data_IF_311296920439
#
_entry.id   IF_311296920439
#
_cell.length_a   1.000
_cell.length_b   1.000
_cell.length_c   1.000
_cell.angle_alpha   90.00
_cell.angle_beta   90.00
_cell.angle_gamma   90.00
#
_symmetry.space_group_name_H-M   'P 1'
#
loop_
_entity.id
_entity.type
_entity.pdbx_description
1 polymer ?
#
# COMPACT_ATOMS: atom_id res chain seq x y z
N UNK A 1 46.33 18.97 14.85
CA UNK A 1 44.76 19.97 15.44
C UNK A 1 44.04 18.96 16.02
N UNK A 2 43.23 19.92 16.67
CA UNK A 2 42.40 19.01 17.88
C UNK A 2 41.49 18.98 17.08
N UNK A 3 40.87 17.37 16.73
CA UNK A 3 40.34 16.68 16.34
C UNK A 3 38.35 17.39 16.41
N UNK A 4 38.29 17.66 17.69
CA UNK A 4 36.45 18.27 17.70
C UNK A 4 36.51 19.77 16.88
N UNK A 5 37.79 20.38 17.06
CA UNK A 5 37.79 22.10 16.47
C UNK A 5 37.52 21.58 15.11
N UNK A 6 38.04 20.98 14.47
CA UNK A 6 37.83 19.88 13.06
C UNK A 6 36.66 19.89 12.59
N UNK A 7 36.19 19.16 13.61
CA UNK A 7 34.88 18.48 13.67
C UNK A 7 33.82 19.72 13.74
N UNK A 8 33.99 20.70 14.66
CA UNK A 8 32.52 21.79 14.61
C UNK A 8 32.98 22.39 13.53
N UNK A 9 34.31 22.93 13.04
CA UNK A 9 33.96 23.53 11.76
C UNK A 9 33.44 23.28 10.57
N UNK A 10 33.77 21.82 10.29
CA UNK A 10 33.18 21.04 9.45
C UNK A 10 31.54 21.28 9.33
N UNK A 11 31.09 20.84 10.61
CA UNK A 11 29.80 20.89 10.97
C UNK A 11 29.17 22.30 10.48
N UNK A 12 30.12 23.36 10.95
CA UNK A 12 29.51 24.14 10.50
C UNK A 12 29.43 24.97 9.39
N UNK A 13 30.43 24.39 8.13
CA UNK A 13 30.50 24.25 7.22
C UNK A 13 29.14 23.58 5.92
N UNK A 14 28.80 22.43 6.20
CA UNK A 14 27.58 21.70 6.59
C UNK A 14 25.99 22.20 6.68
N UNK A 15 26.15 22.88 7.80
CA UNK A 15 25.26 23.30 8.17
C UNK A 15 24.39 24.57 7.68
N UNK A 16 25.62 25.07 7.13
CA UNK A 16 25.32 26.69 6.33
C UNK A 16 25.18 26.05 4.85
N UNK A 17 25.77 25.12 4.43
CA UNK A 17 25.60 24.07 3.41
C UNK A 17 23.68 23.60 2.88
N UNK A 18 23.64 23.09 3.98
CA UNK A 18 22.06 22.31 4.03
C UNK A 18 20.70 23.65 4.18
N UNK A 19 21.21 24.57 4.82
CA UNK A 19 20.57 26.02 4.54
C UNK A 19 20.08 26.34 3.33
N UNK A 20 20.66 26.24 2.62
CA UNK A 20 21.09 26.98 1.30
C UNK A 20 20.71 26.09 0.25
N UNK A 21 20.29 25.08 0.75
CA UNK A 21 19.73 24.38 -0.51
C UNK A 21 18.91 23.18 -0.31
N UNK A 22 17.89 22.90 -0.57
CA UNK A 22 16.66 21.82 -0.33
C UNK A 22 17.66 20.35 -0.73
N UNK A 23 17.18 20.08 1.14
CA UNK A 23 17.91 19.13 0.93
C UNK A 23 17.25 17.44 0.69
N UNK A 24 17.94 17.16 -0.44
CA UNK A 24 17.39 15.69 -1.57
C UNK A 24 17.91 14.87 -0.51
N UNK A 25 17.00 13.43 -0.84
CA UNK A 25 17.89 12.12 -0.31
C UNK A 25 18.83 11.46 -1.20
N UNK A 26 19.15 11.86 -2.28
CA UNK A 26 20.09 11.24 -3.16
C UNK A 26 21.33 12.14 -3.76
N UNK A 27 20.99 13.67 -3.17
CA UNK A 27 22.14 14.56 -3.60
C UNK A 27 22.17 15.31 -2.31
N UNK A 28 23.61 14.75 -1.15
CA UNK A 28 24.20 15.94 -0.63
C UNK A 28 25.39 15.21 -0.46
N UNK A 29 26.07 14.84 -1.39
CA UNK A 29 27.45 14.54 -0.54
C UNK A 29 28.99 15.74 -0.36
N UNK A 30 28.81 15.70 1.10
CA UNK A 30 29.30 16.49 1.49
C UNK A 30 30.96 16.12 1.85
N UNK A 31 31.38 16.22 0.75
CA UNK A 31 32.55 14.96 0.63
C UNK A 31 33.84 15.12 1.59
N UNK A 32 33.84 16.80 2.26
CA UNK A 32 34.63 16.87 3.50
C UNK A 32 34.58 16.05 4.33
N UNK A 33 32.95 15.81 4.87
CA UNK A 33 32.43 15.57 6.05
C UNK A 33 32.83 14.14 6.19
N UNK A 34 32.56 13.17 5.09
CA UNK A 34 32.69 11.88 5.00
C UNK A 34 34.18 11.48 4.62
N UNK A 35 34.65 12.06 3.94
CA UNK A 35 36.71 11.96 4.02
C UNK A 35 37.21 11.88 5.47
N UNK A 36 36.47 13.48 5.85
CA UNK A 36 37.58 13.49 7.66
C UNK A 36 36.83 12.50 8.34
N UNK A 37 35.38 11.58 8.33
CA UNK A 37 34.63 10.27 8.91
C UNK A 37 36.08 9.36 8.63
N UNK A 38 36.38 8.77 7.33
CA UNK A 38 37.24 7.67 7.15
C UNK A 38 38.53 8.00 7.23
N UNK A 39 39.40 9.65 7.54
CA UNK A 39 40.53 9.36 7.00
C UNK A 39 40.54 9.56 8.95
N UNK A 40 39.67 9.80 10.07
CA UNK A 40 39.75 9.78 11.53
C UNK A 40 39.18 8.30 12.26
N UNK A 41 38.83 7.70 11.40
CA UNK A 41 38.05 6.52 12.25
C UNK A 41 38.28 5.18 11.49
N UNK A 42 38.71 5.50 10.16
CA UNK A 42 39.01 3.84 9.58
C UNK A 42 40.57 4.24 9.55
N UNK A 43 41.31 5.23 8.55
CA UNK A 43 42.38 4.78 8.55
C UNK A 43 43.30 5.44 9.60
N UNK A 44 43.02 6.45 10.26
CA UNK A 44 43.90 6.88 11.62
C UNK A 44 44.41 6.02 12.21
N UNK A 45 46.29 5.93 12.66
CA UNK A 45 46.71 5.48 13.98
C UNK A 45 45.83 5.54 14.99
N UNK A 46 45.38 6.72 15.25
CA UNK A 46 44.20 7.30 16.71
C UNK A 46 43.25 7.30 16.38
N UNK A 47 42.44 6.36 15.52
CA UNK A 47 41.24 5.64 15.34
C UNK A 47 40.24 5.74 16.63
N UNK A 48 40.79 4.69 17.23
CA UNK A 48 39.88 4.66 18.61
C UNK A 48 39.82 5.76 19.86
N UNK A 49 40.61 6.53 19.60
CA UNK A 49 41.16 7.71 20.13
C UNK A 49 39.62 8.99 19.35
N UNK A 50 40.25 8.70 18.64
CA UNK A 50 39.41 9.57 17.91
C UNK A 50 37.89 9.03 17.87
N UNK A 51 37.39 7.98 17.86
CA UNK A 51 36.04 7.30 18.03
C UNK A 51 35.48 7.96 19.40
N UNK A 52 36.24 7.49 20.45
CA UNK A 52 35.80 8.15 21.43
C UNK A 52 35.38 9.71 21.59
N UNK A 53 36.26 10.12 21.02
CA UNK A 53 35.85 12.38 20.91
C UNK A 53 34.49 12.37 20.01
N UNK A 54 34.33 11.82 18.94
CA UNK A 54 33.24 11.81 18.17
C UNK A 54 32.06 11.07 18.68
N UNK A 55 31.93 10.12 19.25
CA UNK A 55 30.57 9.70 20.17
C UNK A 55 30.01 10.54 20.89
N UNK A 56 30.79 11.78 21.60
CA UNK A 56 29.92 12.67 22.63
C UNK A 56 29.46 13.42 21.52
N UNK A 57 29.26 13.25 20.06
CA UNK A 57 28.54 14.41 19.03
C UNK A 57 27.83 13.79 17.75
N UNK A 58 27.37 12.01 18.43
CA UNK A 58 26.80 11.33 17.75
C UNK A 58 25.51 11.63 17.21
N UNK A 59 24.53 12.67 17.95
CA UNK A 59 23.13 13.00 17.77
C UNK A 59 23.75 14.12 16.79
N UNK A 60 24.72 15.07 17.06
CA UNK A 60 25.17 15.74 15.24
C UNK A 60 25.32 15.27 13.83
N UNK A 61 26.06 14.00 14.34
CA UNK A 61 26.47 13.26 13.33
C UNK A 61 25.44 12.46 12.32
N UNK A 62 24.50 12.48 13.56
CA UNK A 62 23.02 11.72 12.44
C UNK A 62 22.30 12.75 12.11
N UNK A 63 22.11 14.32 12.65
CA UNK A 63 21.38 15.18 12.10
C UNK A 63 22.25 15.27 10.22
N UNK A 64 23.25 15.24 10.49
CA UNK A 64 24.12 15.95 9.43
C UNK A 64 24.25 14.74 8.17
N UNK A 65 23.49 13.50 8.64
CA UNK A 65 24.17 11.87 7.23
C UNK A 65 22.74 12.44 6.72
N UNK A 66 23.73 11.32 5.65
CA UNK A 66 21.63 11.43 4.79
C UNK A 66 22.49 9.38 4.15
N UNK A 67 21.16 9.14 3.52
CA UNK A 67 21.52 7.42 3.25
C UNK A 67 22.97 7.34 2.59
N UNK A 68 23.59 7.85 1.89
CA UNK A 68 25.09 7.54 1.30
C UNK A 68 26.04 7.99 2.41
N UNK A 69 25.64 8.55 3.13
CA UNK A 69 26.71 9.18 4.08
C UNK A 69 26.73 8.69 5.44
N UNK A 70 26.59 7.56 6.03
CA UNK A 70 25.81 7.07 7.33
C UNK A 70 27.19 5.91 7.29
N UNK A 71 28.33 5.61 6.24
CA UNK A 71 29.54 4.55 6.47
C UNK A 71 29.92 4.71 7.42
N UNK A 72 30.68 5.78 8.45
CA UNK A 72 31.03 6.24 9.50
C UNK A 72 30.48 5.31 10.79
N UNK A 73 29.22 5.19 10.55
CA UNK A 73 28.56 4.16 11.71
C UNK A 73 28.66 2.94 11.96
N UNK A 74 28.96 2.38 10.66
CA UNK A 74 29.82 1.28 10.85
C UNK A 74 31.19 1.00 10.95
N UNK A 75 32.25 1.88 11.27
CA UNK A 75 33.91 2.15 11.35
C UNK A 75 33.71 1.63 12.80
N UNK A 76 34.89 0.49 12.89
CA UNK A 76 34.99 -0.40 14.41
C UNK A 76 35.28 0.41 15.26
N UNK A 77 36.18 1.85 14.74
CA UNK A 77 36.68 3.04 15.75
C UNK A 77 35.55 3.66 16.52
N UNK A 78 34.08 3.38 15.76
CA UNK A 78 32.73 4.15 16.76
C UNK A 78 32.01 3.03 17.29
N UNK A 79 31.55 1.95 16.95
CA UNK A 79 30.96 0.81 17.46
C UNK A 79 31.44 -0.02 18.82
N UNK A 80 32.55 -0.09 18.59
CA UNK A 80 33.56 -0.81 19.36
C UNK A 80 33.96 -0.04 20.72
N UNK A 81 33.40 1.45 20.65
CA UNK A 81 33.62 2.33 21.78
C UNK A 81 32.73 1.73 22.89
N UNK A 82 32.94 2.08 24.02
CA UNK A 82 31.97 1.93 25.60
C UNK A 82 30.73 2.71 25.27
N UNK A 83 29.80 2.35 25.81
CA UNK A 83 28.48 2.74 25.84
C UNK A 83 27.90 3.60 24.12
N UNK A 84 28.39 2.82 23.22
CA UNK A 84 28.32 3.01 21.94
C UNK A 84 26.72 3.09 21.79
N UNK A 85 26.03 1.71 21.93
CA UNK A 85 24.51 1.98 22.23
C UNK A 85 23.85 2.55 22.82
N UNK A 86 23.92 2.86 24.25
CA UNK A 86 23.79 3.90 25.19
C UNK A 86 23.55 4.84 24.30
N UNK A 87 24.64 5.83 23.92
CA UNK A 87 24.64 6.85 23.19
C UNK A 87 23.81 6.99 21.88
N UNK A 88 24.04 6.08 21.09
CA UNK A 88 23.27 5.89 19.67
C UNK A 88 21.88 5.68 20.28
N UNK A 89 21.17 4.94 20.77
CA UNK A 89 19.87 5.16 20.95
C UNK A 89 19.39 6.61 21.70
N UNK A 90 20.35 7.30 22.74
CA UNK A 90 19.92 8.70 23.31
C UNK A 90 19.86 9.34 22.16
N UNK A 91 20.34 9.43 20.72
CA UNK A 91 20.48 10.21 19.91
C UNK A 91 19.72 9.71 18.45
N UNK A 92 19.09 8.52 18.40
CA UNK A 92 18.43 8.11 17.07
C UNK A 92 17.53 9.15 16.61
N UNK A 93 16.93 9.65 17.48
CA UNK A 93 16.21 10.44 17.07
C UNK A 93 16.34 11.82 16.40
N UNK A 94 17.92 11.88 16.27
CA UNK A 94 18.46 13.56 15.46
C UNK A 94 18.28 12.62 14.06
N UNK A 95 18.19 11.66 13.34
CA UNK A 95 18.25 11.04 12.65
C UNK A 95 17.50 11.78 11.94
N UNK A 96 18.06 12.61 10.65
CA UNK A 96 17.21 13.55 9.49
C UNK A 96 16.52 12.48 8.67
N UNK A 97 15.78 11.34 8.42
CA UNK A 97 15.17 10.67 7.91
C UNK A 97 14.51 9.48 8.38
N UNK A 98 13.94 9.48 9.34
CA UNK A 98 13.03 8.65 10.06
C UNK A 98 12.59 7.24 9.12
N UNK A 99 12.12 8.00 8.18
CA UNK A 99 10.97 7.01 7.23
C UNK A 99 12.50 5.81 6.69
N UNK A 100 13.28 6.49 6.55
CA UNK A 100 14.85 5.50 6.29
C UNK A 100 15.75 4.63 7.01
N UNK A 101 15.29 5.07 8.77
CA UNK A 101 15.67 4.35 9.80
C UNK A 101 16.40 2.90 9.62
N UNK A 102 15.54 1.94 9.11
CA UNK A 102 15.63 0.81 8.66
C UNK A 102 17.35 0.41 8.15
N UNK A 103 17.68 0.95 7.22
CA UNK A 103 18.54 1.33 6.56
C UNK A 103 19.82 1.51 6.79
N UNK A 104 19.92 2.30 8.01
CA UNK A 104 20.58 2.86 9.03
C UNK A 104 20.85 1.41 9.73
N UNK A 105 20.18 1.04 10.50
CA UNK A 105 20.47 -0.53 11.15
C UNK A 105 20.79 -1.63 10.41
N UNK A 106 20.33 -1.72 9.38
CA UNK A 106 21.10 -2.67 8.05
C UNK A 106 22.66 -2.29 7.81
N UNK A 107 23.04 -0.91 7.70
CA UNK A 107 24.56 -1.21 7.48
C UNK A 107 25.46 -1.11 8.82
N UNK A 108 24.74 -0.82 9.62
CA UNK A 108 25.41 -1.29 10.75
C UNK A 108 25.25 -2.01 11.52
N UNK A 109 24.15 -3.30 11.31
CA UNK A 109 24.20 -4.96 11.64
C UNK A 109 25.44 -5.63 10.53
N UNK A 110 25.15 -5.12 9.31
CA UNK A 110 26.06 -5.86 8.15
C UNK A 110 27.60 -5.32 8.10
N UNK A 111 27.72 -4.29 8.95
CA UNK A 111 29.50 -3.89 9.48
C UNK A 111 29.96 -4.40 10.88
N UNK A 112 29.32 -4.71 11.73
CA UNK A 112 29.75 -4.92 12.87
C UNK A 112 30.42 -6.55 13.08
N UNK A 113 31.47 -6.73 13.32
CA UNK A 113 32.11 -7.93 13.36
C UNK A 113 32.01 -8.83 14.64
N UNK A 114 31.50 -8.15 16.06
CA UNK A 114 31.12 -8.91 16.98
C UNK A 114 29.14 -8.86 16.99
N UNK A 115 29.36 -10.32 17.20
CA UNK A 115 28.28 -11.15 17.04
C UNK A 115 27.74 -10.58 18.37
N UNK A 116 28.01 -10.69 19.64
CA UNK A 116 27.35 -10.55 20.60
C UNK A 116 26.86 -8.56 20.40
N UNK A 117 27.67 -8.05 19.76
CA UNK A 117 27.15 -6.36 20.02
C UNK A 117 26.21 -6.31 18.52
N UNK A 118 26.02 -7.09 17.73
CA UNK A 118 25.22 -6.99 16.43
C UNK A 118 24.03 -7.82 16.86
N UNK A 119 23.72 -9.00 18.30
CA UNK A 119 22.66 -9.66 18.50
C UNK A 119 21.81 -8.40 19.65
N UNK A 120 22.83 -7.70 20.20
CA UNK A 120 22.18 -6.64 21.23
C UNK A 120 22.17 -5.04 20.92
N UNK A 121 21.84 -4.96 19.62
CA UNK A 121 21.55 -3.41 18.57
C UNK A 121 20.36 -3.08 19.07
N UNK A 122 19.28 -3.86 19.32
CA UNK A 122 17.78 -3.43 19.58
C UNK A 122 18.02 -3.86 21.62
N UNK A 123 18.41 -2.93 22.17
CA UNK A 123 18.05 -3.04 23.46
C UNK A 123 17.07 -2.48 23.62
N UNK A 124 16.73 -2.33 25.14
CA UNK A 124 15.34 -2.22 25.69
C UNK A 124 14.99 -0.42 25.07
N UNK A 125 15.88 0.76 25.96
CA UNK A 125 15.92 2.22 25.36
C UNK A 125 15.83 2.13 23.86
N UNK A 126 17.00 1.85 22.76
CA UNK A 126 17.05 1.50 21.70
C UNK A 126 15.12 1.34 21.21
N UNK A 127 14.36 0.15 21.41
CA UNK A 127 13.03 -0.46 21.06
C UNK A 127 11.94 1.39 21.32
N UNK A 128 12.38 1.78 22.93
CA UNK A 128 11.62 2.50 23.63
C UNK A 128 11.78 4.00 22.11
N UNK A 129 12.85 4.09 21.95
CA UNK A 129 13.42 5.47 21.31
C UNK A 129 12.63 5.25 19.27
N UNK A 130 12.58 4.23 19.04
CA UNK A 130 12.31 3.66 18.01
C UNK A 130 10.37 3.44 17.78
N UNK A 131 10.14 2.94 18.97
CA UNK A 131 9.05 3.43 19.36
C UNK A 131 7.91 5.12 19.11
N UNK A 132 8.74 6.13 19.81
CA UNK A 132 8.39 7.08 19.83
C UNK A 132 8.74 8.00 18.53
N UNK A 133 9.29 7.53 17.69
CA UNK A 133 9.72 7.98 16.24
C UNK A 133 8.34 7.31 15.25
N UNK A 134 7.92 7.13 15.76
CA UNK A 134 6.50 6.49 15.28
C UNK A 134 6.44 6.09 13.72
N UNK A 135 7.62 4.89 13.77
CA UNK A 135 7.52 4.83 12.04
C UNK A 135 6.23 4.19 11.17
N UNK A 136 6.58 4.07 9.95
CA UNK A 136 5.74 3.20 8.93
C UNK A 136 5.88 1.69 9.66
N UNK A 137 4.75 0.89 9.26
CA UNK A 137 4.73 -0.48 9.19
C UNK A 137 5.88 -0.94 8.73
N UNK A 138 6.40 -0.48 7.43
CA UNK A 138 7.24 -1.39 6.49
C UNK A 138 8.85 -1.05 7.21
N UNK A 139 8.99 -0.02 7.62
CA UNK A 139 10.14 0.40 8.65
C UNK A 139 10.17 -0.53 10.09
N UNK A 140 9.18 -0.30 10.61
CA UNK A 140 9.19 -1.72 11.62
C UNK A 140 9.25 -3.00 11.32
N UNK A 141 8.81 -3.27 10.08
CA UNK A 141 8.76 -5.02 9.66
C UNK A 141 10.36 -5.20 9.13
N UNK A 142 11.01 -4.21 8.88
CA UNK A 142 12.65 -4.18 8.81
C UNK A 142 13.36 -4.42 9.37
N UNK A 143 13.32 -3.55 10.93
CA UNK A 143 13.96 -3.01 11.86
C UNK A 143 13.47 -4.86 12.23
N UNK A 144 12.58 -5.35 12.79
CA UNK A 144 12.21 -6.61 13.33
C UNK A 144 12.63 -7.68 12.46
N UNK A 145 13.06 -7.43 11.17
CA UNK A 145 13.68 -8.96 10.51
C UNK A 145 15.56 -9.29 11.08
N UNK A 146 15.90 -7.83 12.03
CA UNK A 146 17.06 -8.17 12.40
C UNK A 146 17.71 -8.21 13.59
N UNK A 147 15.97 -8.49 14.20
CA UNK A 147 15.98 -9.06 15.88
C UNK A 147 16.04 -10.50 16.10
N UNK A 148 16.32 -10.61 17.35
CA UNK A 148 15.77 -11.65 17.91
C UNK A 148 14.59 -12.27 18.88
N UNK A 149 14.19 -13.48 18.96
CA UNK A 149 12.58 -13.57 19.01
C UNK A 149 12.27 -12.68 20.17
N UNK A 150 13.34 -12.84 21.27
CA UNK A 150 12.88 -11.68 22.66
C UNK A 150 12.77 -10.54 22.02
N UNK A 151 13.75 -9.89 21.51
CA UNK A 151 13.55 -8.60 20.80
C UNK A 151 12.34 -8.11 20.30
N UNK A 152 11.62 -9.13 19.21
CA UNK A 152 10.33 -8.91 18.48
C UNK A 152 9.06 -9.26 19.32
N UNK A 153 9.36 -9.93 20.67
CA UNK A 153 8.14 -9.64 21.18
C UNK A 153 8.02 -8.36 22.10
N UNK A 154 9.03 -8.13 22.56
CA UNK A 154 9.49 -6.83 23.30
C UNK A 154 8.85 -5.83 22.36
N UNK A 155 9.35 -5.46 21.16
CA UNK A 155 9.06 -4.50 19.93
C UNK A 155 7.38 -4.58 19.95
N UNK A 156 6.94 -5.06 19.77
CA UNK A 156 5.47 -5.54 19.95
C UNK A 156 4.68 -5.26 20.81
N UNK A 157 5.25 -6.00 22.05
CA UNK A 157 4.10 -5.30 22.81
C UNK A 157 4.31 -3.71 23.60
N UNK A 158 6.02 -2.84 22.72
CA UNK A 158 5.62 -1.77 22.97
C UNK A 158 4.98 -0.99 22.10
N UNK A 159 5.03 -1.48 20.78
CA UNK A 159 4.26 -0.68 19.75
C UNK A 159 2.63 -0.95 20.00
N UNK A 160 2.12 -1.82 20.57
CA UNK A 160 0.67 -2.20 21.04
C UNK A 160 0.40 -1.50 22.29
N UNK A 161 1.33 -1.40 23.27
CA UNK A 161 1.29 -0.96 24.87
C UNK A 161 1.27 0.88 24.21
N UNK A 162 1.98 1.03 23.25
CA UNK A 162 2.16 2.79 23.16
C UNK A 162 0.83 2.85 21.53
N UNK A 163 -0.26 2.39 21.49
CA UNK A 163 -0.98 2.47 20.80
C UNK A 163 -0.44 2.66 19.30
N UNK A 164 0.56 2.38 18.65
CA UNK A 164 0.94 2.39 17.74
C UNK A 164 0.46 2.09 16.27
N UNK A 165 -0.57 2.54 15.37
CA UNK A 165 -1.43 1.86 14.55
C UNK A 165 -0.21 0.93 13.63
N UNK A 166 -0.47 0.00 13.18
CA UNK A 166 0.67 -0.73 12.26
C UNK A 166 -0.21 -1.81 11.41
N UNK A 167 0.32 -2.27 10.62
CA UNK A 167 -0.37 -3.08 9.58
C UNK A 167 1.09 -4.92 10.93
N UNK A 168 0.10 -5.40 11.59
CA UNK A 168 0.55 -6.96 12.04
C UNK A 168 1.25 -7.90 11.18
N UNK A 169 0.56 -7.77 9.77
CA UNK A 169 0.95 -9.02 9.23
C UNK A 169 2.31 -8.62 8.29
N UNK A 170 3.01 -7.58 8.55
CA UNK A 170 4.41 -7.38 7.85
C UNK A 170 5.10 -8.18 8.35
N UNK A 171 4.81 -8.42 9.33
CA UNK A 171 5.89 -8.82 10.54
C UNK A 171 5.83 -10.61 10.61
N UNK A 172 6.05 -10.91 9.40
CA UNK A 172 5.85 -12.33 8.64
C UNK A 172 6.74 -12.55 8.55
N UNK A 173 7.43 -13.83 7.88
CA UNK A 173 6.97 -15.64 8.43
C UNK A 173 7.25 -15.93 10.02
N UNK A 174 7.77 -15.30 10.98
CA UNK A 174 8.28 -15.33 12.43
C UNK A 174 6.62 -15.82 13.55
N UNK A 175 7.00 -17.23 13.66
CA UNK A 175 5.89 -17.99 14.44
C UNK A 175 5.91 -17.11 15.96
N UNK A 176 6.72 -16.47 16.28
CA UNK A 176 6.34 -15.84 17.61
C UNK A 176 5.29 -14.70 17.16
N UNK A 177 5.10 -14.15 16.35
CA UNK A 177 4.15 -12.74 15.88
C UNK A 177 3.16 -13.64 15.93
N UNK A 178 2.74 -14.77 15.03
CA UNK A 178 1.61 -15.37 15.34
C UNK A 178 0.95 -15.32 16.57
N UNK A 179 1.81 -16.27 17.57
CA UNK A 179 1.53 -16.27 18.90
C UNK A 179 0.92 -14.89 19.76
N UNK A 180 1.94 -13.50 19.49
CA UNK A 180 2.51 -12.49 19.57
C UNK A 180 0.20 -12.19 19.32
N UNK A 181 -0.08 -12.43 17.93
CA UNK A 181 -1.23 -11.96 17.33
C UNK A 181 -2.39 -12.37 18.29
N UNK A 182 -2.22 -13.76 18.51
CA UNK A 182 -3.56 -14.30 18.89
C UNK A 182 -3.78 -14.27 20.16
N UNK A 183 -2.99 -14.05 21.17
CA UNK A 183 -2.50 -13.65 22.50
C UNK A 183 -3.27 -12.30 22.80
N UNK A 184 -3.16 -11.46 21.62
CA UNK A 184 -3.07 -9.91 22.27
C UNK A 184 -4.20 -9.12 20.97
N UNK A 185 -4.94 -10.52 20.61
CA UNK A 185 -6.42 -9.73 19.20
C UNK A 185 -6.85 -9.02 20.14
N UNK A 186 -7.78 -8.69 21.26
CA UNK A 186 -8.34 -8.11 21.93
C UNK A 186 -8.20 -6.56 21.66
N UNK A 187 -6.93 -6.54 22.00
CA UNK A 187 -6.16 -4.97 21.93
C UNK A 187 -5.84 -4.78 20.67
N UNK A 188 -5.92 -5.40 19.90
CA UNK A 188 -4.97 -5.31 18.65
C UNK A 188 -6.29 -4.64 17.62
N UNK A 189 -7.24 -5.44 17.83
CA UNK A 189 -8.97 -4.39 17.76
C UNK A 189 -9.37 -3.29 17.39
N UNK A 190 -8.78 -2.73 18.89
CA UNK A 190 -9.26 -1.65 19.53
C UNK A 190 -8.44 -0.16 18.97
N UNK A 191 -7.00 -0.88 18.48
CA UNK A 191 -6.02 0.19 18.17
C UNK A 191 -5.94 0.35 16.77
N UNK A 192 -6.73 -0.05 16.02
CA UNK A 192 -6.96 -0.31 14.39
C UNK A 192 -5.78 -1.15 13.78
N UNK A 193 -5.72 -1.88 13.69
CA UNK A 193 -4.64 -2.72 12.97
C UNK A 193 -5.73 -3.11 11.52
N UNK A 194 -4.78 -3.49 10.75
CA UNK A 194 -5.72 -3.58 9.39
C UNK A 194 -6.21 -5.14 9.83
N UNK A 195 -7.59 -5.53 10.34
CA UNK A 195 -7.48 -6.78 10.48
C UNK A 195 -8.08 -7.56 9.26
N UNK A 196 -8.40 -7.18 8.18
CA UNK A 196 -8.42 -8.35 6.62
C UNK A 196 -6.75 -8.63 6.47
N UNK A 197 -5.77 -7.98 6.70
CA UNK A 197 -4.49 -8.59 6.29
C UNK A 197 -4.60 -9.63 7.38
N UNK A 198 -4.85 -9.15 8.48
CA UNK A 198 -4.29 -10.24 9.91
C UNK A 198 -5.54 -11.50 9.64
N UNK A 199 -6.58 -11.38 8.93
CA UNK A 199 -7.72 -12.19 9.06
C UNK A 199 -6.95 -12.93 7.51
N UNK A 200 -6.76 -12.66 6.85
CA UNK A 200 -6.03 -13.64 5.47
C UNK A 200 -4.72 -14.39 5.95
N UNK A 201 -4.12 -14.16 6.48
CA UNK A 201 -3.04 -14.78 7.46
C UNK A 201 -3.81 -15.78 7.84
N UNK A 202 -4.71 -15.74 9.03
CA UNK A 202 -4.67 -16.72 9.80
C UNK A 202 -5.63 -17.67 9.03
N UNK A 203 -6.53 -17.58 7.84
CA UNK A 203 -6.49 -18.48 7.00
C UNK A 203 -5.67 -19.27 6.21
N UNK A 204 -4.67 -18.32 5.71
CA UNK A 204 -3.62 -18.68 4.99
C UNK A 204 -2.81 -20.21 5.66
N UNK A 205 -2.77 -19.99 7.00
CA UNK A 205 -2.03 -20.58 8.37
C UNK A 205 -3.37 -21.83 8.35
N UNK A 206 -4.20 -21.94 8.10
CA UNK A 206 -5.35 -22.89 8.09
C UNK A 206 -5.75 -22.60 10.38
N UNK A 207 -6.00 -21.71 10.94
CA UNK A 207 -6.07 -21.20 12.08
C UNK A 207 -7.59 -20.99 12.43
N UNK A 208 -8.52 -21.45 11.43
CA UNK A 208 -10.20 -21.71 11.82
C UNK A 208 -10.73 -21.31 12.98
N UNK A 209 -10.61 -21.53 14.27
CA UNK A 209 -11.08 -20.87 15.16
C UNK A 209 -10.56 -20.16 15.65
N UNK A 210 -9.53 -19.07 15.62
CA UNK A 210 -9.03 -17.85 15.73
C UNK A 210 -9.51 -16.87 14.15
N UNK A 211 -9.93 -17.72 12.98
CA UNK A 211 -10.25 -17.01 11.87
C UNK A 211 -12.07 -16.68 12.23
N UNK A 212 -12.67 -17.23 13.04
CA UNK A 212 -13.92 -17.83 13.44
C UNK A 212 -14.22 -16.35 14.62
N UNK A 213 -12.88 -16.45 15.51
CA UNK A 213 -13.15 -15.34 16.40
C UNK A 213 -12.90 -14.21 16.58
N UNK A 214 -12.21 -13.87 15.21
CA UNK A 214 -11.83 -12.46 14.32
C UNK A 214 -13.28 -12.21 13.60
N UNK A 215 -14.09 -13.19 13.03
CA UNK A 215 -15.31 -12.97 12.10
C UNK A 215 -16.13 -12.68 13.21
N UNK A 216 -16.58 -13.59 14.33
CA UNK A 216 -17.77 -12.73 15.62
C UNK A 216 -17.24 -11.19 15.72
N UNK A 217 -15.89 -11.11 15.95
CA UNK A 217 -15.50 -9.85 16.64
C UNK A 217 -15.88 -8.38 15.49
N UNK A 218 -15.75 -8.69 14.76
CA UNK A 218 -15.84 -8.18 13.50
C UNK A 218 -17.24 -7.67 13.04
N UNK A 219 -18.23 -9.00 13.04
CA UNK A 219 -19.54 -8.62 13.33
C UNK A 219 -20.34 -8.15 14.15
N UNK A 220 -19.70 -8.01 15.49
CA UNK A 220 -20.08 -7.12 16.26
C UNK A 220 -19.24 -5.88 16.59
N UNK A 221 -18.56 -5.88 15.72
CA UNK A 221 -17.67 -4.41 15.86
C UNK A 221 -17.61 -4.05 14.37
N UNK A 222 -18.50 -3.52 13.06
CA UNK A 222 -18.88 -3.72 12.31
C UNK A 222 -17.70 -2.51 11.46
N UNK A 223 -17.49 -1.57 12.29
CA UNK A 223 -17.06 -0.70 11.89
C UNK A 223 -15.37 -0.92 11.92
N UNK A 224 -14.76 -1.92 11.97
CA UNK A 224 -13.64 -2.44 12.31
C UNK A 224 -13.13 -2.84 10.91
N UNK A 225 -13.86 -3.56 10.07
CA UNK A 225 -14.08 -4.04 8.70
C UNK A 225 -13.53 -2.55 8.00
N UNK A 226 -14.58 -1.78 8.45
CA UNK A 226 -14.42 -0.16 7.80
C UNK A 226 -12.92 0.39 8.15
N UNK A 227 -13.03 0.62 9.34
CA UNK A 227 -11.33 1.15 9.62
C UNK A 227 -10.30 0.13 8.66
N UNK A 228 -10.20 -0.86 8.56
CA UNK A 228 -9.52 -1.99 7.78
C UNK A 228 -9.61 -1.33 6.11
N UNK A 229 -10.29 -1.20 5.56
CA UNK A 229 -10.96 -0.59 4.13
C UNK A 229 -9.93 0.74 4.45
N UNK A 230 -10.37 1.60 5.02
CA UNK A 230 -10.06 2.74 4.84
C UNK A 230 -8.40 2.77 4.93
N UNK A 231 -7.56 2.13 5.66
CA UNK A 231 -6.54 2.19 5.76
C UNK A 231 -5.69 1.20 4.63
N UNK A 232 -6.44 0.39 3.74
CA UNK A 232 -6.08 0.34 2.65
C UNK A 232 -6.07 1.15 1.44
N UNK A 233 -7.06 1.70 1.92
CA UNK A 233 -6.95 3.02 1.09
C UNK A 233 -6.26 3.94 0.82
N UNK A 234 -5.74 4.31 1.94
CA UNK A 234 -4.90 5.80 2.72
C UNK A 234 -3.29 5.26 2.57
N UNK A 235 -2.97 3.53 2.19
CA UNK A 235 -1.85 3.09 2.28
C UNK A 235 -1.68 2.14 0.69
N UNK A 236 -2.58 1.71 -0.18
CA UNK A 236 -2.24 1.58 -1.38
C UNK A 236 -2.83 2.64 -2.79
N UNK A 237 -3.83 3.58 -2.39
CA UNK A 237 -4.18 3.84 -3.40
C UNK A 237 -3.78 5.50 -3.82
N UNK A 238 -4.21 6.15 -2.15
CA UNK A 238 -3.38 7.66 -2.42
C UNK A 238 -2.10 8.14 -2.14
N UNK A 239 -0.96 7.28 -2.91
CA UNK A 239 -0.07 7.78 -3.10
C UNK A 239 0.32 8.98 -2.16
N UNK A 240 -0.19 9.59 -1.26
CA UNK A 240 0.45 11.11 -0.39
C UNK A 240 -0.83 12.24 -0.58
N UNK A 241 -1.95 11.82 -1.69
CA UNK A 241 -2.98 12.38 -1.97
C UNK A 241 -3.48 12.81 0.08
N UNK A 242 -3.62 13.90 -0.02
CA UNK A 242 -4.19 14.22 1.57
C UNK A 242 -6.36 14.05 1.79
N UNK A 243 -6.28 13.21 1.05
CA UNK A 243 -8.27 12.63 1.52
C UNK A 243 -8.38 12.00 2.87
N UNK A 244 -9.17 12.89 3.35
CA UNK A 244 -9.70 12.36 4.68
C UNK A 244 -10.91 10.88 4.55
N UNK A 245 -10.49 9.72 4.07
CA UNK A 245 -11.38 9.02 4.23
C UNK A 245 -12.27 8.17 5.37
N UNK A 246 -12.26 9.25 6.62
CA UNK A 246 -12.95 8.75 7.45
C UNK A 246 -13.96 9.93 7.81
N UNK A 247 -14.33 10.55 6.83
CA UNK A 247 -15.42 11.33 6.72
C UNK A 247 -16.26 10.36 5.55
N UNK A 248 -15.87 9.47 5.26
CA UNK A 248 -16.56 8.27 4.62
C UNK A 248 -16.83 7.08 5.03
N UNK A 249 -16.29 7.14 6.46
CA UNK A 249 -16.70 6.08 7.31
C UNK A 249 -18.12 5.55 7.27
N UNK A 250 -19.48 6.55 7.87
CA UNK A 250 -20.47 5.95 7.49
C UNK A 250 -21.08 5.57 6.24
N UNK A 251 -20.63 6.14 5.15
CA UNK A 251 -20.86 5.44 4.09
C UNK A 251 -20.29 4.29 3.36
N UNK A 252 -18.97 4.18 3.89
CA UNK A 252 -18.33 2.77 3.60
C UNK A 252 -19.06 1.72 4.72
N UNK A 253 -19.39 1.75 5.80
CA UNK A 253 -20.58 0.78 6.90
C UNK A 253 -21.74 0.93 5.90
N UNK A 254 -22.32 1.54 5.69
CA UNK A 254 -23.59 1.80 5.21
C UNK A 254 -23.66 0.90 3.75
N UNK A 255 -23.09 1.20 2.83
CA UNK A 255 -22.51 0.03 1.65
C UNK A 255 -22.21 -1.15 2.25
N UNK A 256 -21.31 -1.52 3.41
CA UNK A 256 -21.28 -3.17 3.53
C UNK A 256 -22.31 -3.52 4.28
N UNK A 257 -22.89 -2.99 4.99
CA UNK A 257 -24.11 -3.88 5.78
C UNK A 257 -25.40 -3.74 4.64
N UNK A 258 -26.11 -3.13 3.81
CA UNK A 258 -26.54 -3.52 2.49
C UNK A 258 -26.45 -4.23 1.57
N UNK A 259 -25.24 -5.01 1.46
CA UNK A 259 -24.56 -5.82 0.34
C UNK A 259 -24.61 -7.03 1.36
N UNK A 260 -24.15 -6.64 2.49
CA UNK A 260 -23.81 -7.89 3.36
C UNK A 260 -25.47 -8.65 3.41
N UNK A 261 -26.61 -8.17 3.63
CA UNK A 261 -27.72 -8.14 4.02
C UNK A 261 -27.96 -8.66 2.63
N UNK A 262 -27.88 -8.32 1.52
CA UNK A 262 -28.83 -8.63 -0.30
C UNK A 262 -27.98 -10.22 -0.20
N UNK A 263 -26.28 -10.25 0.73
CA UNK A 263 -26.11 -11.43 -0.12
C UNK A 263 -26.28 -12.82 1.38
N UNK A 264 -27.55 -12.11 2.29
CA UNK A 264 -27.21 -12.93 3.05
C UNK A 264 -25.86 -13.95 4.20
N UNK A 265 -24.94 -12.69 4.62
CA UNK A 265 -23.39 -12.48 4.37
C UNK A 265 -23.91 -11.40 5.81
N UNK A 266 -22.52 -11.91 6.09
CA UNK A 266 -21.72 -10.66 7.29
C UNK A 266 -21.21 -9.98 6.99
N UNK A 267 -20.91 -8.83 7.44
CA UNK A 267 -19.81 -7.84 7.06
C UNK A 267 -18.04 -8.81 7.30
N UNK A 268 -18.21 -9.45 8.45
CA UNK A 268 -16.82 -10.37 8.46
C UNK A 268 -16.33 -10.70 7.28
N UNK A 269 -17.12 -11.42 6.51
CA UNK A 269 -17.42 -11.87 5.02
C UNK A 269 -16.25 -11.09 3.88
N UNK A 270 -16.24 -9.59 4.01
CA UNK A 270 -15.41 -8.91 3.09
C UNK A 270 -14.32 -9.25 3.15
N UNK A 271 -13.84 -9.51 1.76
CA UNK A 271 -13.04 -10.25 1.43
C UNK A 271 -11.63 -8.92 0.56
N UNK A 272 -10.53 -8.70 0.78
CA UNK A 272 -9.82 -7.68 0.10
C UNK A 272 -8.88 -8.64 -0.91
N UNK A 273 -9.87 -7.97 -1.74
CA UNK A 273 -9.22 -9.18 -3.82
C UNK A 273 -7.61 -8.36 -4.22
N UNK A 274 -7.55 -7.54 -4.17
CA UNK A 274 -6.32 -6.84 -4.87
C UNK A 274 -6.65 -5.00 -5.17
N UNK A 275 -5.60 -4.78 -5.94
CA UNK A 275 -5.98 -3.08 -6.32
C UNK A 275 -5.78 -2.64 -7.77
N UNK A 276 -6.91 -2.15 -8.10
CA UNK A 276 -6.36 -2.07 -9.58
C UNK A 276 -5.82 -0.66 -9.38
N UNK A 277 -5.34 -0.06 -10.58
CA UNK A 277 -5.08 1.45 -11.19
C UNK A 277 -5.10 2.97 -10.32
N UNK A 278 -6.59 2.99 -9.58
CA UNK A 278 -7.16 3.90 -9.08
C UNK A 278 -8.21 3.12 -7.86
N UNK A 279 -8.37 2.60 -7.73
CA UNK A 279 -9.05 1.70 -6.61
C UNK A 279 -8.58 0.73 -5.66
N UNK A 280 -8.47 0.35 -4.64
CA UNK A 280 -8.82 -0.77 -3.93
C UNK A 280 -10.44 -1.68 -3.83
N UNK A 281 -10.05 -3.45 -4.22
CA UNK A 281 -10.94 -4.18 -4.47
C UNK A 281 -11.24 -4.77 -3.39
N UNK A 282 -12.71 -5.15 -3.35
CA UNK A 282 -13.44 -6.01 -2.29
C UNK A 282 -14.12 -6.92 -2.63
N UNK A 283 -14.80 -7.67 -1.97
CA UNK A 283 -15.71 -9.11 -2.17
C UNK A 283 -16.68 -9.21 -0.93
N UNK A 284 -17.97 -9.65 -1.18
CA UNK A 284 -19.00 -10.15 -0.50
C UNK A 284 -19.78 -11.19 -1.40
N UNK A 285 -19.22 -12.16 -0.66
CA UNK A 285 -19.58 -13.61 -1.84
C UNK A 285 -19.56 -13.57 -2.93
N UNK A 286 -21.17 -12.61 -4.13
CA UNK A 286 -21.02 -12.11 -5.23
C UNK A 286 -21.16 -10.83 -5.88
N UNK A 287 -20.98 -10.11 -4.64
CA UNK A 287 -20.97 -8.55 -5.24
C UNK A 287 -18.88 -8.50 -5.10
N UNK A 288 -18.24 -7.40 -6.31
CA UNK A 288 -17.62 -6.89 -5.86
C UNK A 288 -17.44 -5.52 -5.90
N UNK A 289 -16.79 -4.47 -4.52
CA UNK A 289 -16.53 -3.27 -3.82
C UNK A 289 -15.73 -2.76 -4.42
N UNK A 290 -15.54 -1.64 -5.36
CA UNK A 290 -14.24 -1.24 -6.16
C UNK A 290 -14.61 0.24 -5.05
N UNK A 291 -13.69 1.03 -4.05
CA UNK A 291 -13.63 2.43 -3.77
C UNK A 291 -11.87 2.47 -4.45
N UNK A 292 -12.16 3.60 -4.46
CA UNK A 292 -10.52 4.58 -5.09
C UNK A 292 -11.09 6.22 -5.56
N UNK A 293 -9.99 6.42 -6.22
CA UNK A 293 -10.12 8.03 -6.53
C UNK A 293 -10.39 8.23 -7.69
N UNK A 294 -10.70 9.24 -8.77
CA UNK A 294 -11.87 9.91 -9.37
C UNK A 294 -11.27 8.85 -10.88
N UNK A 295 -12.33 8.72 -11.86
CA UNK A 295 -11.97 7.81 -13.13
C UNK A 295 -11.54 8.75 -13.72
N UNK A 296 -10.93 8.12 -15.16
CA UNK A 296 -10.53 9.27 -16.11
C UNK A 296 -11.87 9.32 -17.46
N UNK A 297 -12.62 8.54 -17.10
CA UNK A 297 -13.97 8.07 -17.57
C UNK A 297 -15.33 8.76 -16.98
N UNK A 298 -15.52 9.04 -15.86
CA UNK A 298 -16.54 8.78 -14.90
C UNK A 298 -17.49 8.74 -15.59
N UNK A 299 -18.13 9.24 -16.88
CA UNK A 299 -19.47 8.64 -17.96
C UNK A 299 -19.27 7.97 -19.10
N UNK A 300 -19.91 7.35 -19.32
CA UNK A 300 -19.53 6.21 -20.33
C UNK A 300 -21.11 5.44 -20.97
N UNK A 301 -21.36 5.22 -21.94
CA UNK A 301 -22.47 4.67 -22.71
C UNK A 301 -22.92 3.57 -22.21
N UNK A 302 -23.83 3.30 -21.73
CA UNK A 302 -24.82 2.09 -21.32
C UNK A 302 -24.89 1.48 -22.20
N UNK A 303 -24.27 -0.09 -22.49
CA UNK A 303 -24.14 -0.99 -23.53
C UNK A 303 -24.31 -2.70 -22.98
N UNK A 304 -24.16 -3.25 -23.54
CA UNK A 304 -24.40 -4.47 -23.37
C UNK A 304 -22.86 -5.72 -22.90
N UNK A 305 -22.04 -5.42 -23.43
CA UNK A 305 -20.23 -5.80 -23.53
C UNK A 305 -19.63 -5.10 -21.76
N UNK A 306 -20.33 -4.01 -21.46
CA UNK A 306 -19.55 -3.85 -20.21
C UNK A 306 -20.46 -4.18 -19.34
N UNK A 307 -19.94 -4.40 -17.86
CA UNK A 307 -20.34 -5.67 -16.69
C UNK A 307 -21.17 -4.38 -16.25
N UNK A 308 -22.20 -4.41 -15.84
CA UNK A 308 -23.24 -4.08 -15.31
C UNK A 308 -23.07 -3.64 -13.63
N UNK A 309 -22.99 -2.06 -13.44
CA UNK A 309 -22.78 -1.80 -12.38
C UNK A 309 -24.07 -1.68 -11.58
N UNK A 310 -24.30 -2.33 -10.33
CA UNK A 310 -25.41 -1.99 -9.22
C UNK A 310 -25.53 -0.57 -9.00
N UNK A 311 -23.59 -0.03 -8.67
CA UNK A 311 -23.68 1.40 -8.30
C UNK A 311 -22.76 1.96 -8.49
N UNK A 312 -22.20 2.92 -9.26
CA UNK A 312 -21.20 3.52 -10.33
C UNK A 312 -20.99 5.03 -9.95
N UNK A 313 -20.90 5.62 -8.55
CA UNK A 313 -20.74 7.45 -8.26
C UNK A 313 -19.53 7.52 -7.53
N UNK A 314 -19.63 9.12 -7.90
CA UNK A 314 -17.98 10.31 -7.03
C UNK A 314 -18.87 10.57 -6.39
N UNK A 315 -18.56 10.45 -5.08
CA UNK A 315 -18.94 10.82 -3.64
C UNK A 315 -18.14 11.88 -3.47
N UNK A 316 -18.30 13.23 -3.13
CA UNK A 316 -17.63 14.62 -2.77
C UNK A 316 -17.65 15.06 -1.31
N UNK A 317 -17.04 14.53 -0.60
CA UNK A 317 -17.15 15.62 1.02
C UNK A 317 -16.22 16.36 1.14
N UNK A 318 -16.61 17.46 1.29
CA UNK A 318 -15.74 18.78 1.37
C UNK A 318 -14.25 18.50 0.74
N UNK A 319 -14.78 18.74 -0.79
CA UNK A 319 -14.07 18.76 -1.59
C UNK A 319 -12.99 18.04 -2.24
N UNK A 320 -13.18 16.23 -1.54
CA UNK A 320 -12.01 15.44 -1.78
C UNK A 320 -12.78 14.54 -2.39
N UNK A 321 -13.32 13.88 -3.60
CA UNK A 321 -13.95 12.97 -4.45
C UNK A 321 -13.15 11.31 -4.03
N UNK A 322 -14.67 10.87 -3.63
CA UNK A 322 -14.44 9.70 -3.87
C UNK A 322 -14.99 8.18 -4.63
N UNK A 323 -14.45 7.52 -5.54
CA UNK A 323 -15.16 6.61 -5.92
C UNK A 323 -15.69 5.22 -5.90
N UNK A 324 -17.06 5.35 -6.05
CA UNK A 324 -17.16 3.77 -5.50
C UNK A 324 -18.27 3.10 -6.65
N UNK A 325 -17.73 1.86 -6.64
CA UNK A 325 -18.68 0.94 -7.32
C UNK A 325 -18.92 -0.42 -7.31
N UNK A 326 -20.03 -0.82 -7.65
CA UNK A 326 -20.26 -2.52 -7.21
C UNK A 326 -21.16 -2.76 -8.55
N UNK A 327 -20.23 -3.86 -8.54
CA UNK A 327 -20.49 -5.04 -9.88
C UNK A 327 -20.76 -6.46 -9.44
N UNK A 328 -21.06 -7.58 -10.21
CA UNK A 328 -21.46 -8.63 -9.63
C UNK A 328 -20.03 -9.21 -10.04
N UNK A 329 -19.46 -10.07 -9.33
CA UNK A 329 -18.12 -11.04 -9.43
C UNK A 329 -18.37 -12.05 -10.50
N UNK A 330 -17.50 -12.08 -11.49
CA UNK A 330 -17.07 -12.78 -12.66
C UNK A 330 -16.07 -13.95 -12.62
N UNK A 331 -15.84 -14.63 -13.23
CA UNK A 331 -14.84 -15.64 -13.64
C UNK A 331 -13.24 -14.74 -14.19
N UNK A 332 -12.41 -14.73 -13.51
CA UNK A 332 -11.23 -14.10 -14.10
C UNK A 332 -10.23 -14.74 -14.09
N UNK A 333 -10.17 -15.96 -14.39
CA UNK A 333 -9.23 -17.02 -14.77
C UNK A 333 -8.63 -16.69 -15.88
N UNK A 334 -7.95 -15.94 -16.37
CA UNK A 334 -7.29 -15.43 -17.38
C UNK A 334 -6.68 -16.41 -18.29
N UNK A 335 -6.59 -17.85 -17.91
CA UNK A 335 -5.78 -18.77 -18.45
C UNK A 335 -6.76 -19.60 -19.84
N UNK A 336 -7.77 -19.52 -19.31
CA UNK A 336 -9.02 -19.80 -20.31
C UNK A 336 -9.51 -18.97 -21.40
N UNK A 337 -9.10 -17.66 -21.43
CA UNK A 337 -9.22 -16.32 -22.91
C UNK A 337 -8.56 -16.49 -23.67
N UNK A 338 -8.77 -16.63 -25.13
CA UNK A 338 -8.27 -16.27 -25.52
C UNK A 338 -8.36 -14.84 -26.52
N UNK A 339 -7.17 -14.87 -26.86
CA UNK A 339 -6.81 -13.54 -27.84
C UNK A 339 -8.36 -13.21 -29.29
N UNK A 340 -8.79 -14.25 -29.79
CA UNK A 340 -9.77 -14.49 -30.87
C UNK A 340 -10.85 -14.31 -29.74
N UNK A 341 -11.05 -14.47 -28.73
CA UNK A 341 -12.65 -14.12 -28.21
C UNK A 341 -12.38 -12.71 -27.66
N UNK A 342 -11.15 -12.30 -27.01
CA UNK A 342 -10.70 -10.60 -26.80
C UNK A 342 -11.73 -10.22 -27.99
N UNK A 343 -11.30 -10.50 -29.05
CA UNK A 343 -11.26 -9.49 -30.67
C UNK A 343 -12.51 -10.09 -30.81
N UNK A 344 -13.31 -10.81 -30.51
CA UNK A 344 -14.86 -10.97 -31.00
C UNK A 344 -15.20 -10.21 -30.47
N UNK A 345 -15.10 -9.83 -29.20
CA UNK A 345 -15.92 -9.04 -28.19
C UNK A 345 -15.40 -7.28 -28.59
N UNK A 346 -14.34 -7.35 -28.92
CA UNK A 346 -13.78 -5.96 -28.94
C UNK A 346 -14.56 -5.61 -30.52
N UNK A 347 -14.64 -6.23 -31.46
CA UNK A 347 -15.52 -6.44 -32.55
C UNK A 347 -17.07 -6.45 -32.53
N UNK A 348 -17.58 -6.70 -31.33
CA UNK A 348 -19.18 -6.53 -31.15
C UNK A 348 -19.19 -5.25 -30.35
N UNK A 349 -18.30 -4.74 -29.99
CA UNK A 349 -18.59 -2.90 -29.41
C UNK A 349 -17.98 -2.16 -30.29
N UNK A 350 -17.08 -2.64 -31.71
CA UNK A 350 -17.27 -1.36 -32.43
C UNK A 350 -18.58 -1.47 -33.62
N UNK A 351 -19.19 -2.61 -33.58
CA UNK A 351 -20.35 -2.85 -34.52
C UNK A 351 -21.48 -2.06 -33.66
N UNK A 352 -21.97 -1.80 -32.24
CA UNK A 352 -22.97 -0.82 -31.49
C UNK A 352 -21.62 0.50 -31.68
N UNK A 353 -20.60 0.80 -32.93
CA UNK A 353 -20.65 2.33 -32.83
C UNK A 353 -19.74 2.84 -31.50
N UNK A 354 -18.83 1.55 -30.73
CA UNK A 354 -18.51 2.15 -29.67
C UNK A 354 -16.82 1.81 -29.84
N UNK A 355 -15.73 2.71 -29.27
CA UNK A 355 -14.23 2.07 -29.25
C UNK A 355 -13.76 1.90 -27.95
N UNK A 356 -13.26 0.57 -27.57
CA UNK A 356 -12.96 0.31 -25.99
C UNK A 356 -11.82 0.33 -26.47
N UNK A 357 -10.52 1.49 -26.00
CA UNK A 357 -9.36 1.89 -26.12
C UNK A 357 -8.29 0.75 -25.24
N UNK A 358 -8.87 0.63 -24.08
CA UNK A 358 -8.21 -0.33 -22.63
C UNK A 358 -7.83 -1.76 -22.90
N UNK A 359 -8.06 -2.29 -23.86
CA UNK A 359 -7.95 -3.53 -24.57
C UNK A 359 -6.53 -4.74 -23.96
N UNK A 360 -6.95 -5.45 -22.34
CA UNK A 360 -6.19 -6.18 -22.12
C UNK A 360 -7.30 -7.31 -21.64
N UNK A 361 -6.50 -8.60 -21.50
CA UNK A 361 -6.74 -9.36 -20.78
C UNK A 361 -7.51 -9.74 -19.34
N UNK A 362 -6.27 -8.40 -18.46
CA UNK A 362 -7.00 -8.31 -17.18
C UNK A 362 -8.31 -7.88 -16.90
N UNK A 363 -8.70 -6.83 -18.52
CA UNK A 363 -9.70 -6.20 -17.71
C UNK A 363 -10.89 -6.94 -18.78
N UNK A 364 -11.17 -8.06 -18.77
CA UNK A 364 -12.63 -9.07 -19.45
C UNK A 364 -12.30 -10.55 -18.43
N UNK A 365 -13.68 -10.49 -18.07
CA UNK A 365 -13.89 -11.98 -17.41
C UNK A 365 -15.25 -12.80 -18.17
N UNK A 366 -15.28 -14.06 -17.46
CA UNK A 366 -16.15 -14.45 -17.86
C UNK A 366 -17.51 -14.21 -17.14
N UNK A 367 -18.80 -13.97 -17.40
CA UNK A 367 -20.15 -13.91 -16.56
C UNK A 367 -20.35 -15.60 -15.81
N UNK A 368 -20.53 -15.39 -14.49
CA UNK A 368 -21.31 -16.23 -13.44
C UNK A 368 -22.52 -16.47 -13.94
N UNK A 369 -23.18 -15.34 -14.05
CA UNK A 369 -24.47 -15.05 -14.04
C UNK A 369 -25.05 -14.29 -15.58
N UNK A 370 -26.14 -14.30 -15.90
CA UNK A 370 -26.32 -13.08 -17.05
C UNK A 370 -25.72 -11.71 -16.66
N UNK A 371 -26.22 -10.78 -17.51
CA UNK A 371 -25.23 -9.47 -17.09
C UNK A 371 -26.40 -8.80 -16.96
N UNK A 372 -27.26 -9.08 -15.51
CA UNK A 372 -28.21 -7.77 -14.80
C UNK A 372 -27.88 -7.82 -13.57
N UNK A 373 -28.46 -6.71 -13.04
CA UNK A 373 -28.41 -6.64 -11.83
C UNK A 373 -28.98 -7.56 -11.23
N UNK A 374 -28.79 -8.22 -9.77
CA UNK A 374 -28.64 -8.74 -8.86
C UNK A 374 -28.99 -8.14 -7.76
N UNK A 375 -30.42 -8.21 -7.17
CA UNK A 375 -30.90 -7.35 -6.15
C UNK A 375 -31.90 -8.25 -5.40
N UNK A 376 -31.70 -8.07 -4.26
CA UNK A 376 -32.84 -8.98 -3.19
C UNK A 376 -34.22 -8.35 -3.60
N UNK A 377 -34.31 -6.85 -3.88
CA UNK A 377 -35.32 -6.39 -4.33
C UNK A 377 -35.31 -6.27 -5.87
N UNK A 378 -36.28 -5.47 -6.52
CA UNK A 378 -36.51 -5.41 -8.07
C UNK A 378 -36.03 -3.84 -7.88
N UNK A 379 -34.70 -3.60 -8.11
CA UNK A 379 -34.02 -2.47 -8.19
C UNK A 379 -33.87 -1.99 -9.81
N UNK A 380 -34.22 -0.93 -10.31
CA UNK A 380 -33.93 -0.46 -11.75
C UNK A 380 -32.67 1.06 -11.56
N UNK A 381 -32.11 1.01 -11.38
CA UNK A 381 -31.35 2.50 -11.04
C UNK A 381 -31.44 3.35 -12.32
N UNK A 382 -31.40 5.21 -11.79
CA UNK A 382 -31.51 5.54 -13.77
C UNK A 382 -30.02 5.33 -14.11
N UNK A 383 -30.18 5.51 -15.60
CA UNK A 383 -28.72 5.97 -15.95
C UNK A 383 -27.88 7.20 -15.50
N UNK A 384 -28.30 8.35 -14.75
CA UNK A 384 -27.70 9.34 -14.45
C UNK A 384 -27.35 8.53 -13.12
N UNK A 385 -27.76 7.98 -12.21
CA UNK A 385 -27.34 7.19 -10.91
C UNK A 385 -26.30 6.57 -11.27
N UNK A 386 -26.00 6.11 -12.28
CA UNK A 386 -24.88 4.90 -12.87
C UNK A 386 -23.63 5.44 -13.50
N UNK A 387 -23.86 7.04 -13.41
CA UNK A 387 -23.16 8.15 -14.61
C UNK A 387 -22.90 7.04 -16.29
N UNK A 388 -24.12 6.94 -16.19
CA UNK A 388 -24.22 6.55 -17.83
C UNK A 388 -24.61 7.82 -18.53
N UNK A 389 -24.49 8.15 -19.85
CA UNK A 389 -24.84 9.16 -20.77
C UNK A 389 -26.14 8.75 -21.85
N UNK A 390 -25.68 7.13 -22.48
CA UNK A 390 -26.89 7.18 -23.51
C UNK A 390 -26.74 5.60 -23.72
N UNK A 391 -27.95 4.84 -23.70
CA UNK A 391 -28.26 3.32 -23.78
C UNK A 391 -27.79 3.12 -25.71
N UNK A 392 -26.62 2.26 -25.50
CA UNK A 392 -26.67 2.01 -27.41
C UNK A 392 -26.39 -0.04 -26.91
N UNK A 393 -27.07 -0.42 -27.98
CA UNK A 393 -27.23 -1.70 -27.77
C UNK A 393 -28.78 -1.96 -27.36
N UNK A 394 -29.27 -3.30 -27.34
CA UNK A 394 -30.40 -3.86 -26.75
C UNK A 394 -29.91 -5.87 -26.20
N UNK A 395 -28.84 -5.97 -26.58
CA UNK A 395 -28.71 -7.34 -25.71
C UNK A 395 -28.39 -7.38 -24.73
N UNK A 396 -28.67 -8.64 -24.17
CA UNK A 396 -28.29 -8.97 -22.59
C UNK A 396 -27.39 -10.02 -22.57
N UNK A 397 -25.81 -10.09 -22.15
CA UNK A 397 -25.08 -10.93 -22.58
C UNK A 397 -25.45 -12.46 -21.06
N UNK A 398 -25.22 -13.22 -21.78
CA UNK A 398 -25.85 -14.58 -20.76
C UNK A 398 -24.22 -14.99 -19.88
N UNK A 399 -24.52 -16.03 -18.62
CA UNK A 399 -23.75 -16.53 -18.32
C UNK A 399 -22.76 -17.48 -19.48
N UNK A 400 -21.81 -17.59 -19.02
CA UNK A 400 -20.08 -18.22 -19.75
C UNK A 400 -20.25 -17.02 -21.06
N UNK A 401 -20.31 -15.99 -20.98
CA UNK A 401 -19.78 -14.98 -22.17
C UNK A 401 -18.74 -14.09 -21.67
N UNK A 402 -17.80 -13.74 -22.34
CA UNK A 402 -17.08 -12.87 -22.13
C UNK A 402 -17.44 -11.42 -21.69
N UNK A 403 -16.92 -10.42 -20.85
CA UNK A 403 -17.70 -9.25 -20.53
C UNK A 403 -16.02 -8.40 -20.49
N UNK A 404 -16.66 -7.32 -20.56
CA UNK A 404 -15.25 -5.72 -20.06
C UNK A 404 -16.11 -5.36 -18.95
N UNK A 405 -14.99 -5.59 -17.69
CA UNK A 405 -15.00 -5.18 -16.41
C UNK A 405 -15.18 -3.78 -15.48
N UNK A 406 -14.56 -3.12 -16.36
CA UNK A 406 -14.56 -1.42 -16.17
C UNK A 406 -15.48 -0.38 -17.43
N UNK A 407 -16.31 0.10 -16.81
CA UNK A 407 -16.74 1.17 -17.80
C UNK A 407 -15.65 2.32 -18.30
N UNK A 408 -14.09 2.14 -18.23
CA UNK A 408 -13.19 3.34 -18.37
C UNK A 408 -13.10 3.20 -20.09
N UNK A 409 -12.42 4.10 -20.53
CA UNK A 409 -11.66 4.01 -21.86
C UNK A 409 -12.53 3.17 -22.78
N UNK A 410 -14.15 3.70 -23.08
CA UNK A 410 -14.80 3.19 -23.80
C UNK A 410 -15.57 4.45 -23.95
N UNK A 411 -15.32 5.00 -25.26
CA UNK A 411 -15.87 6.22 -26.04
C UNK A 411 -16.35 6.02 -27.17
N UNK A 412 -17.51 6.81 -27.82
CA UNK A 412 -18.42 6.84 -29.09
C UNK A 412 -17.33 6.86 -29.91
N UNK A 413 -17.50 6.35 -31.51
CA UNK A 413 -17.14 6.63 -32.14
C UNK A 413 -16.58 7.97 -32.66
N UNK A 414 -17.81 8.83 -32.64
CA UNK A 414 -17.78 10.19 -33.08
C UNK A 414 -17.37 10.95 -31.99
N UNK A 415 -16.85 10.52 -31.02
CA UNK A 415 -16.45 11.27 -29.71
C UNK A 415 -14.97 12.32 -30.27
N UNK A 416 -15.08 14.21 -30.52
CA UNK A 416 -13.31 14.61 -31.04
C UNK A 416 -12.73 14.32 -29.86
N UNK A 417 -12.70 14.11 -29.24
CA UNK A 417 -11.55 13.87 -28.25
C UNK A 417 -11.01 12.60 -27.88
N UNK A 418 -11.30 11.59 -28.50
CA UNK A 418 -10.51 10.23 -28.06
C UNK A 418 -9.24 10.47 -27.72
N UNK A 419 -8.33 10.99 -26.67
CA UNK A 419 -7.63 10.84 -26.36
C UNK A 419 -7.16 10.35 -25.03
N UNK A 420 -7.13 8.64 -25.19
CA UNK A 420 -6.19 7.49 -24.33
C UNK A 420 -5.37 7.22 -25.17
N UNK A 421 -4.06 6.51 -24.64
CA UNK A 421 -2.93 5.83 -24.94
C UNK A 421 -3.57 4.51 -25.13
N UNK A 422 -3.82 4.40 -26.42
CA UNK A 422 -3.92 2.71 -26.93
C UNK A 422 -3.81 1.91 -26.92
N UNK A 423 -3.91 0.81 -26.61
CA UNK A 423 -3.04 -0.75 -25.74
C UNK A 423 -2.69 -1.38 -27.35
N UNK A 424 -1.86 -2.39 -26.92
CA UNK A 424 -0.89 -2.59 -28.46
C UNK A 424 -2.37 -3.39 -28.96
N UNK A 425 -2.96 -4.17 -28.02
CA UNK A 425 -4.06 -4.77 -28.70
C UNK A 425 -5.34 -4.30 -29.18
N UNK A 426 -6.00 -3.22 -28.82
CA UNK A 426 -6.60 -2.59 -29.76
C UNK A 426 -5.94 -2.35 -30.36
N UNK A 427 -4.73 -1.46 -31.20
CA UNK A 427 -3.97 -1.14 -31.98
C UNK A 427 -4.39 -1.82 -33.39
N UNK A 428 -3.88 -3.42 -32.37
CA UNK A 428 -4.37 -4.66 -33.65
C UNK A 428 -5.56 -4.81 -33.93
N UNK A 429 -6.40 -5.20 -32.97
CA UNK A 429 -7.92 -5.14 -33.34
C UNK A 429 -8.64 -4.28 -33.97
N UNK A 430 -8.14 -3.15 -33.96
CA UNK A 430 -8.80 -2.19 -35.14
C UNK A 430 -8.09 -2.25 -36.37
N UNK A 431 -6.78 -2.46 -36.64
CA UNK A 431 -6.41 -2.57 -38.24
C UNK A 431 -6.97 -3.89 -38.73
N UNK A 432 -7.49 -5.37 -37.48
CA UNK A 432 -8.12 -6.44 -37.62
C UNK A 432 -8.91 -5.76 -38.93
N UNK A 433 -10.33 -5.20 -37.82
CA UNK A 433 -11.33 -4.87 -37.79
C UNK A 433 -11.72 -3.60 -39.18
N UNK A 434 -10.85 -3.24 -39.14
CA UNK A 434 -11.09 -2.28 -40.71
C UNK A 434 -10.71 -2.82 -41.94
N UNK A 435 -9.71 -3.69 -41.66
CA UNK A 435 -9.90 -4.50 -42.66
C UNK A 435 -10.52 -5.56 -43.33
N UNK A 436 -11.43 -6.09 -42.43
CA UNK A 436 -12.95 -6.95 -42.42
C UNK A 436 -13.49 -6.14 -43.11
N UNK A 437 -14.01 -4.86 -42.43
CA UNK A 437 -14.67 -3.38 -43.47
C UNK A 437 -14.57 -3.45 -44.24
N UNK A 438 -13.48 -3.22 -45.12
CA UNK A 438 -13.07 -3.15 -46.64
C UNK A 438 -13.51 -4.22 -47.30
N UNK A 439 -13.94 -5.85 -46.98
CA UNK A 439 -13.68 -6.69 -47.78
C UNK A 439 -15.61 -7.19 -47.59
N UNK A 440 -16.19 -6.13 -47.07
CA UNK A 440 -17.31 -6.13 -46.82
C UNK A 440 -17.52 -5.05 -48.11
#
# INVERSE_FOLDING_TARGET
MNIEKKFQQLVAETTNFKSNKYMSKNIDNHSALDKFYKDKLELSPFRRRNGQILLKHLGTMLKLSNQENIEWLGYKAIYSQEKFMETLAASIDKYSFPMEISELFQQLYTKIDNENLRQNIFTADMNEKLVEMNLSSSAYARLYSMMTNTQRNNLLEQLLSNNININYSKFLPYNDTITFIKNNIDRIYTHGGNIIDIKRLMELQKEDEFVSKINAYIDNNPYIMVNSIIDILKTKILNNKKINFDKYRSFIFLLLDEISKNESASISSTEFIGTGGYSAVFAIKTKVIKIGIERKTPHFPNNPYILKPLLRKTITIDNMPIFFEVIEKVDTNINDITKEEIYKLYKNIREIGLIWTDVKIDNVGRLIKDNKIYWYENITPSDETLEFTKTIGNHQLKKGELIVLDGDYIYNENDHNINSKMSNLQTEFEKTYQKELKMK
#
